data_IF_376700750201
#
_entry.id   IF_376700750201
#
_cell.length_a   1.000
_cell.length_b   1.000
_cell.length_c   1.000
_cell.angle_alpha   90.00
_cell.angle_beta   90.00
_cell.angle_gamma   90.00
#
_symmetry.space_group_name_H-M   'P 1'
#
loop_
_entity.id
_entity.type
_entity.pdbx_description
1 polymer ?
#
# COMPACT_ATOMS: atom_id res chain seq x y z
N UNK A 1 -54.81 -4.83 38.70
CA UNK A 1 -53.85 -5.68 38.14
C UNK A 1 -53.95 -5.92 37.06
N UNK A 2 -52.92 -5.16 36.28
CA UNK A 2 -52.97 -5.16 34.64
C UNK A 2 -51.15 -5.88 34.37
N UNK A 3 -51.51 -6.85 33.61
CA UNK A 3 -50.25 -7.43 33.36
C UNK A 3 -49.40 -6.77 32.06
N UNK A 4 -48.36 -6.00 32.81
CA UNK A 4 -47.39 -5.54 31.51
C UNK A 4 -46.89 -6.78 30.37
N UNK A 5 -47.68 -6.48 29.48
CA UNK A 5 -46.86 -7.02 28.42
C UNK A 5 -46.14 -6.94 27.97
N UNK A 6 -44.90 -7.52 28.37
CA UNK A 6 -43.37 -7.69 27.96
C UNK A 6 -43.04 -7.75 26.50
N UNK A 7 -43.27 -6.56 25.78
CA UNK A 7 -42.89 -6.85 23.72
C UNK A 7 -41.46 -7.07 24.11
N UNK A 8 -41.13 -8.04 23.48
CA UNK A 8 -39.49 -8.99 23.15
C UNK A 8 -39.45 -8.49 21.67
N UNK A 9 -38.95 -7.32 21.70
CA UNK A 9 -38.15 -6.59 20.25
C UNK A 9 -37.09 -7.66 20.11
N UNK A 10 -37.68 -8.94 19.07
CA UNK A 10 -36.93 -9.49 18.25
C UNK A 10 -36.39 -8.62 17.27
N UNK A 11 -34.88 -7.92 17.67
CA UNK A 11 -34.44 -7.21 16.81
C UNK A 11 -33.52 -8.02 15.97
N UNK A 12 -33.96 -9.07 14.70
CA UNK A 12 -33.82 -9.59 13.69
C UNK A 12 -32.72 -9.03 12.70
N UNK A 13 -31.17 -8.56 13.33
CA UNK A 13 -30.46 -8.35 11.66
C UNK A 13 -30.26 -8.80 10.64
N UNK A 14 -30.89 -8.73 9.91
CA UNK A 14 -30.63 -9.20 8.66
C UNK A 14 -29.19 -8.71 8.39
N UNK A 15 -28.39 -9.82 8.75
CA UNK A 15 -26.67 -9.59 7.61
C UNK A 15 -27.19 -10.00 6.60
N UNK A 16 -27.42 -8.84 5.58
CA UNK A 16 -27.15 -8.87 4.01
C UNK A 16 -25.66 -8.79 3.55
N UNK A 17 -25.16 -9.80 4.69
CA UNK A 17 -23.59 -10.10 3.63
C UNK A 17 -23.73 -10.84 2.89
N UNK A 18 -23.15 -10.95 1.44
CA UNK A 18 -23.01 -11.41 0.05
C UNK A 18 -22.14 -12.77 0.65
N UNK A 19 -22.96 -13.96 0.37
CA UNK A 19 -21.68 -15.13 0.27
C UNK A 19 -21.23 -14.26 -1.12
N UNK A 20 -20.11 -14.08 -1.53
CA UNK A 20 -19.69 -14.25 -2.64
C UNK A 20 -18.75 -15.58 -2.72
N UNK A 21 -18.38 -15.91 -4.25
CA UNK A 21 -17.63 -16.94 -4.42
C UNK A 21 -16.34 -16.43 -4.83
N UNK A 22 -14.83 -17.18 -4.22
CA UNK A 22 -13.68 -16.32 -4.08
C UNK A 22 -13.85 -16.95 -5.83
N UNK A 23 -13.00 -15.86 -6.73
CA UNK A 23 -12.71 -16.40 -7.60
C UNK A 23 -11.51 -17.30 -8.18
N UNK A 24 -10.49 -17.90 -7.41
CA UNK A 24 -9.44 -18.36 -7.40
C UNK A 24 -10.04 -20.23 -6.44
N UNK A 25 -10.60 -19.94 -5.93
CA UNK A 25 -10.93 -21.11 -4.94
C UNK A 25 -11.94 -22.15 -5.52
N UNK A 26 -13.18 -20.98 -6.06
CA UNK A 26 -14.59 -21.20 -6.07
C UNK A 26 -15.23 -21.27 -4.70
N UNK A 27 -14.60 -21.16 -3.50
CA UNK A 27 -14.96 -21.75 -2.58
C UNK A 27 -16.16 -20.15 -1.75
N UNK A 28 -16.82 -20.55 -1.22
CA UNK A 28 -18.07 -19.52 -0.55
C UNK A 28 -17.31 -18.69 0.54
N UNK A 29 -17.00 -17.56 0.78
CA UNK A 29 -17.05 -16.72 1.46
C UNK A 29 -17.44 -15.29 1.69
N UNK A 30 -17.66 -15.22 3.09
CA UNK A 30 -18.10 -14.54 3.99
C UNK A 30 -17.55 -12.49 3.47
N UNK A 31 -18.09 -11.80 2.72
CA UNK A 31 -17.59 -10.45 2.19
C UNK A 31 -18.40 -9.91 2.33
N UNK A 32 -17.87 -8.58 3.11
CA UNK A 32 -18.32 -7.44 3.25
C UNK A 32 -18.90 -6.50 1.91
N UNK A 33 -18.31 -6.79 1.08
CA UNK A 33 -18.45 -5.34 0.12
C UNK A 33 -18.39 -6.55 -1.05
N UNK A 34 -19.60 -6.11 -1.70
CA UNK A 34 -20.28 -6.66 -3.45
C UNK A 34 -18.55 -5.75 -4.63
N UNK A 35 -18.53 -6.78 -5.37
CA UNK A 35 -17.20 -6.13 -6.12
C UNK A 35 -17.55 -4.78 -7.29
N UNK A 36 -18.80 -4.33 -7.35
CA UNK A 36 -18.97 -3.24 -7.40
C UNK A 36 -18.61 -2.37 -6.49
N UNK A 37 -18.95 -2.45 -5.25
CA UNK A 37 -18.10 -1.23 -3.89
C UNK A 37 -16.60 -1.98 -3.63
N UNK A 38 -16.12 -2.98 -4.11
CA UNK A 38 -14.98 -3.34 -3.78
C UNK A 38 -14.31 -2.16 -5.11
N UNK A 39 -14.98 -1.68 -6.38
CA UNK A 39 -14.40 -1.18 -7.21
C UNK A 39 -13.99 0.08 -6.97
N UNK A 40 -14.98 0.50 -6.79
CA UNK A 40 -16.04 2.05 -6.15
C UNK A 40 -14.43 2.28 -4.84
N UNK A 41 -14.31 1.91 -4.08
CA UNK A 41 -13.56 1.86 -2.63
C UNK A 41 -12.13 2.01 -3.60
N UNK A 42 -11.87 1.32 -4.66
CA UNK A 42 -10.24 1.28 -5.54
C UNK A 42 -10.08 2.69 -5.93
N UNK A 43 -11.21 3.28 -6.43
CA UNK A 43 -11.17 4.50 -7.00
C UNK A 43 -11.02 5.65 -6.88
N UNK A 44 -11.53 5.53 -5.42
CA UNK A 44 -11.20 6.45 -4.05
C UNK A 44 -9.46 6.62 -3.43
N UNK A 45 -9.36 5.71 -3.10
CA UNK A 45 -8.48 5.45 -2.70
C UNK A 45 -7.43 5.36 -3.84
N UNK A 46 -7.26 5.28 -5.30
CA UNK A 46 -6.38 5.30 -6.35
C UNK A 46 -6.27 6.86 -6.69
N UNK A 47 -7.50 7.86 -6.33
CA UNK A 47 -7.34 9.64 -6.16
C UNK A 47 -6.37 10.10 -5.06
N UNK A 48 -6.04 9.24 -3.92
CA UNK A 48 -5.78 9.57 -2.99
C UNK A 48 -4.03 9.24 -3.06
N UNK A 49 -3.95 8.18 -3.26
CA UNK A 49 -2.71 7.56 -3.45
C UNK A 49 -1.85 8.58 -4.52
N UNK A 50 -3.10 8.67 -5.55
CA UNK A 50 -2.06 9.84 -6.71
C UNK A 50 -1.72 11.32 -5.94
N UNK A 51 -2.49 11.61 -4.89
CA UNK A 51 -2.66 13.01 -4.26
C UNK A 51 -1.23 12.88 -3.17
N UNK A 52 -1.27 11.58 -2.38
CA UNK A 52 0.17 11.99 -1.48
C UNK A 52 1.13 11.52 -1.86
N UNK A 53 1.29 10.60 -2.57
CA UNK A 53 2.52 9.91 -3.08
C UNK A 53 3.37 10.42 -4.35
N UNK A 54 2.31 11.01 -5.24
CA UNK A 54 2.85 11.59 -6.80
C UNK A 54 3.16 10.25 -7.56
N UNK A 55 2.82 10.68 -8.90
CA UNK A 55 3.56 9.67 -9.43
C UNK A 55 4.98 10.00 -10.27
N UNK A 56 5.39 9.11 -10.17
CA UNK A 56 6.86 9.15 -10.92
C UNK A 56 6.96 9.54 -12.59
N UNK A 57 7.47 10.75 -12.58
CA UNK A 57 8.00 11.66 -14.11
C UNK A 57 8.51 10.58 -14.81
N UNK A 58 8.21 9.79 -15.32
CA UNK A 58 8.47 8.71 -16.16
C UNK A 58 7.79 8.24 -17.24
N UNK A 59 6.84 9.19 -18.63
CA UNK A 59 5.70 8.11 -19.01
C UNK A 59 6.77 6.91 -20.14
N UNK A 60 8.03 6.72 -20.27
CA UNK A 60 8.51 5.30 -20.38
C UNK A 60 8.36 3.83 -19.65
N UNK A 61 8.85 4.48 -18.38
CA UNK A 61 9.15 3.69 -17.42
C UNK A 61 7.47 3.35 -16.95
N UNK A 62 6.31 4.29 -16.53
CA UNK A 62 5.00 4.01 -16.23
C UNK A 62 4.44 3.07 -17.21
N UNK A 63 4.53 3.41 -18.49
CA UNK A 63 3.75 2.75 -19.38
C UNK A 63 4.39 1.21 -19.52
N UNK A 64 5.81 0.65 -19.34
CA UNK A 64 6.74 -0.40 -19.21
C UNK A 64 6.37 -1.21 -18.14
N UNK A 65 5.60 -0.66 -16.73
CA UNK A 65 5.20 -1.43 -15.88
C UNK A 65 3.40 -1.49 -16.31
N UNK A 66 3.06 -0.87 -16.23
CA UNK A 66 1.71 -0.61 -16.95
C UNK A 66 1.29 -2.12 -17.97
N UNK A 67 1.99 -2.06 -19.25
CA UNK A 67 2.40 -3.03 -19.88
C UNK A 67 2.35 -4.59 -19.61
N UNK A 68 3.56 -4.84 -18.15
CA UNK A 68 3.81 -5.84 -18.09
C UNK A 68 2.82 -6.24 -16.97
N UNK A 69 1.78 -5.22 -16.21
CA UNK A 69 0.84 -5.44 -15.21
C UNK A 69 -0.30 -6.16 -15.98
N UNK A 70 -0.41 -5.55 -16.91
CA UNK A 70 -1.90 -5.62 -17.92
C UNK A 70 -1.55 -7.12 -18.42
N UNK A 71 -0.51 -7.10 -18.91
CA UNK A 71 -0.52 -8.67 -19.56
C UNK A 71 -0.70 -9.89 -18.84
N UNK A 72 0.08 -9.80 -17.51
CA UNK A 72 -0.35 -10.30 -16.25
C UNK A 72 -1.79 -10.79 -15.48
N UNK A 73 -2.54 -9.65 -15.64
CA UNK A 73 -3.88 -9.24 -15.28
C UNK A 73 -4.98 -9.71 -16.04
N UNK A 74 -4.45 -9.54 -17.47
CA UNK A 74 -5.49 -10.19 -18.66
C UNK A 74 -5.42 -11.75 -18.49
N UNK A 75 -4.65 -12.60 -18.16
CA UNK A 75 -4.39 -13.89 -17.96
C UNK A 75 -5.06 -14.14 -16.05
N UNK A 76 -4.86 -13.55 -15.51
CA UNK A 76 -5.85 -13.96 -14.23
C UNK A 76 -7.18 -14.28 -14.06
N UNK A 77 -7.49 -14.47 -13.08
CA UNK A 77 -8.98 -15.28 -12.17
C UNK A 77 -9.74 -14.34 -12.42
N UNK A 78 -9.26 -12.46 -12.62
CA UNK A 78 -10.28 -11.56 -12.53
C UNK A 78 -9.73 -10.02 -14.24
N UNK A 79 -9.86 -10.84 -14.98
CA UNK A 79 -9.18 -10.42 -16.36
C UNK A 79 -10.18 -9.36 -16.60
N UNK A 80 -11.41 -8.68 -16.09
CA UNK A 80 -12.50 -7.93 -16.82
C UNK A 80 -12.41 -6.52 -15.93
N UNK A 81 -11.64 -6.46 -14.17
CA UNK A 81 -11.25 -5.68 -13.32
C UNK A 81 -10.75 -4.36 -14.46
N UNK A 82 -11.19 -3.13 -14.17
CA UNK A 82 -10.12 -2.13 -14.03
C UNK A 82 -9.37 -2.18 -13.72
N UNK A 83 -8.40 -2.65 -14.17
CA UNK A 83 -6.85 -2.92 -13.75
C UNK A 83 -5.97 -1.43 -14.05
N UNK A 84 -5.50 -0.84 -13.03
CA UNK A 84 -4.32 0.19 -13.59
C UNK A 84 -3.03 0.06 -12.95
N UNK A 85 -2.19 0.20 -13.18
CA UNK A 85 -0.66 -0.01 -13.21
C UNK A 85 0.38 1.13 -12.24
N UNK A 86 0.67 1.55 -11.37
CA UNK A 86 1.45 3.12 -11.73
C UNK A 86 2.51 2.87 -11.02
N UNK A 87 3.65 3.39 -11.05
CA UNK A 87 4.50 4.03 -10.45
C UNK A 87 4.18 5.30 -9.34
N UNK A 88 4.81 5.12 -8.14
CA UNK A 88 4.40 6.35 -7.32
C UNK A 88 6.33 6.56 -7.11
N UNK A 89 6.36 7.75 -6.52
CA UNK A 89 6.94 8.91 -6.51
C UNK A 89 7.88 8.41 -4.57
N UNK A 90 7.95 7.56 -4.59
CA UNK A 90 8.51 6.91 -3.31
C UNK A 90 9.87 6.40 -3.45
N UNK A 91 11.05 6.96 -2.35
CA UNK A 91 11.85 6.06 -2.39
C UNK A 91 11.83 4.82 -1.26
N UNK A 92 10.81 4.23 -0.82
CA UNK A 92 11.00 3.16 -0.10
C UNK A 92 10.52 1.99 -0.74
N UNK A 93 11.35 0.71 -0.28
CA UNK A 93 11.11 -0.24 -1.08
C UNK A 93 9.85 -0.99 -0.84
N UNK A 94 8.48 -0.82 -1.60
CA UNK A 94 7.42 -1.18 -1.48
C UNK A 94 6.40 -1.77 -3.07
N UNK A 95 5.50 -2.30 -2.82
CA UNK A 95 4.58 -2.39 -3.78
C UNK A 95 3.39 -2.76 -3.38
N UNK A 96 2.06 -1.91 -3.24
CA UNK A 96 1.05 -2.77 -2.97
C UNK A 96 -0.40 -2.70 -3.28
N UNK A 97 -1.21 -3.49 -3.58
CA UNK A 97 -2.83 -3.12 -4.43
C UNK A 97 -3.71 -2.15 -3.25
N UNK A 98 -4.39 -1.61 -4.15
CA UNK A 98 -5.91 -1.74 -3.29
C UNK A 98 -6.74 -2.53 -4.53
N UNK A 99 -8.43 -2.00 -3.58
CA UNK A 99 -9.51 -2.97 -4.21
C UNK A 99 -9.74 -2.06 -5.27
N UNK A 100 -10.00 -3.64 -6.27
CA UNK A 100 -10.79 -3.50 -7.59
C UNK A 100 -9.64 -2.92 -8.80
N UNK A 101 -8.40 -3.62 -8.26
CA UNK A 101 -7.63 -3.92 -9.35
C UNK A 101 -6.46 -2.85 -9.61
N UNK A 102 -6.71 -1.40 -8.66
CA UNK A 102 -5.27 -1.03 -8.75
C UNK A 102 -4.32 -0.75 -7.91
N UNK A 103 -3.03 -1.06 -8.90
CA UNK A 103 -1.68 -1.15 -8.07
C UNK A 103 -0.11 -0.66 -8.10
N UNK A 104 0.18 -0.38 -7.46
CA UNK A 104 1.34 0.60 -7.25
C UNK A 104 2.40 -0.30 -7.11
N UNK A 105 3.76 0.15 -7.80
CA UNK A 105 4.81 -0.16 -7.30
C UNK A 105 5.77 1.27 -6.87
N UNK A 106 6.30 1.51 -6.27
CA UNK A 106 7.20 2.84 -5.72
C UNK A 106 8.21 2.73 -6.54
N UNK A 107 9.07 3.98 -7.22
CA UNK A 107 10.23 4.02 -7.65
C UNK A 107 11.28 3.41 -6.66
N UNK A 108 11.25 3.30 -5.32
CA UNK A 108 12.46 2.22 -4.27
C UNK A 108 12.66 1.00 -4.86
N UNK A 109 11.40 0.29 -4.82
CA UNK A 109 11.83 -0.67 -5.21
C UNK A 109 12.11 -1.39 -6.31
N UNK A 110 12.65 -0.59 -7.36
CA UNK A 110 12.48 -0.94 -8.89
C UNK A 110 14.06 -1.08 -9.02
N UNK A 111 15.44 -0.60 -8.03
CA UNK A 111 16.70 -1.09 -8.23
C UNK A 111 16.87 -2.03 -7.37
N UNK A 112 16.42 -2.73 -6.80
CA UNK A 112 16.16 -3.70 -5.89
C UNK A 112 15.86 -5.23 -7.02
N UNK A 113 15.40 -5.11 -7.98
CA UNK A 113 14.66 -6.17 -9.21
C UNK A 113 15.61 -6.31 -9.76
N UNK A 114 16.27 -7.46 -9.98
CA UNK A 114 17.25 -8.09 -11.42
C UNK A 114 17.32 -7.58 -12.70
N UNK A 115 15.42 -7.65 -13.06
CA UNK A 115 15.60 -8.10 -14.10
C UNK A 115 13.88 -7.82 -14.59
N UNK A 116 13.30 -8.10 -15.38
CA UNK A 116 11.73 -8.03 -16.10
C UNK A 116 10.80 -9.01 -15.34
N UNK A 117 11.46 -10.47 -15.62
CA UNK A 117 11.18 -11.18 -14.44
C UNK A 117 10.82 -11.15 -13.22
N UNK A 118 11.21 -10.47 -12.43
CA UNK A 118 11.26 -10.15 -11.16
C UNK A 118 10.44 -9.17 -10.25
N UNK A 119 10.41 -8.41 -11.82
CA UNK A 119 9.10 -7.14 -12.09
C UNK A 119 7.96 -7.80 -12.04
N UNK A 120 8.41 -8.60 -13.20
CA UNK A 120 6.85 -9.35 -13.53
C UNK A 120 6.38 -10.49 -12.24
N UNK A 121 6.60 -11.11 -11.30
CA UNK A 121 7.21 -11.65 -9.62
C UNK A 121 6.23 -10.56 -8.87
N UNK A 122 6.72 -9.09 -8.98
CA UNK A 122 6.05 -8.35 -8.05
C UNK A 122 4.47 -7.99 -7.94
N UNK A 123 4.55 -7.28 -9.81
CA UNK A 123 3.61 -7.41 -10.10
C UNK A 123 2.39 -8.42 -10.63
N UNK A 124 2.69 -9.98 -10.36
CA UNK A 124 2.25 -11.07 -10.39
C UNK A 124 1.65 -11.69 -8.99
N UNK A 125 2.18 -10.98 -8.14
CA UNK A 125 2.23 -11.27 -6.64
C UNK A 125 0.68 -10.39 -6.47
N UNK A 126 1.04 -9.37 -6.87
CA UNK A 126 0.05 -8.01 -6.35
C UNK A 126 -1.31 -8.65 -7.00
N UNK A 127 -1.15 -8.86 -8.80
CA UNK A 127 -2.40 -9.50 -9.00
C UNK A 127 -3.19 -10.54 -8.15
N UNK A 128 -2.25 -11.08 -7.84
CA UNK A 128 -3.02 -12.47 -6.69
C UNK A 128 -3.37 -12.42 -5.77
N UNK A 129 -2.77 -10.84 -5.37
CA UNK A 129 -3.52 -10.29 -3.58
C UNK A 129 -5.24 -9.79 -4.16
N UNK A 130 -5.38 -9.25 -5.23
CA UNK A 130 -6.47 -8.48 -6.13
C UNK A 130 -7.38 -9.80 -6.43
N UNK A 131 -6.59 -10.65 -7.16
CA UNK A 131 -7.48 -11.85 -7.63
C UNK A 131 -7.96 -12.76 -6.88
N UNK A 132 -7.49 -12.99 -5.78
CA UNK A 132 -8.16 -13.87 -4.58
C UNK A 132 -8.53 -13.07 -3.29
N UNK A 133 -8.96 -11.85 -4.06
CA UNK A 133 -9.67 -10.58 -3.05
C UNK A 133 -8.94 -10.96 -1.36
N UNK A 134 -7.87 -10.74 -1.26
CA UNK A 134 -7.15 -10.64 0.18
C UNK A 134 -7.23 -9.68 1.04
N UNK A 135 -7.38 -8.19 -0.01
CA UNK A 135 -7.82 -7.11 0.42
C UNK A 135 -9.02 -6.53 1.14
N UNK A 136 -10.34 -7.26 0.82
CA UNK A 136 -11.66 -7.26 0.54
C UNK A 136 -12.02 -8.29 2.14
N UNK A 137 -10.84 -9.33 2.03
CA UNK A 137 -11.24 -10.22 3.01
C UNK A 137 -10.59 -9.33 4.55
N UNK A 138 -9.40 -8.97 4.44
CA UNK A 138 -9.04 -8.17 5.35
C UNK A 138 -9.57 -6.82 5.75
N UNK A 139 -10.08 -6.48 4.71
CA UNK A 139 -11.32 -5.28 5.43
C UNK A 139 -12.21 -6.16 5.77
N UNK A 140 -13.09 -6.96 6.10
CA UNK A 140 -14.49 -7.78 6.32
C UNK A 140 -13.86 -7.96 7.67
N UNK A 141 -12.44 -8.55 7.89
CA UNK A 141 -12.31 -8.64 9.36
C UNK A 141 -11.96 -7.46 10.17
N UNK A 142 -11.66 -6.35 9.60
CA UNK A 142 -11.34 -5.52 10.83
C UNK A 142 -12.65 -4.95 10.65
N UNK A 143 -13.44 -4.56 9.67
CA UNK A 143 -14.75 -4.19 9.96
C UNK A 143 -15.77 -4.86 11.29
N UNK A 144 -15.43 -6.09 10.80
CA UNK A 144 -16.24 -6.94 11.65
C UNK A 144 -15.65 -7.17 13.25
N UNK A 145 -14.34 -6.69 13.21
CA UNK A 145 -13.71 -6.47 14.41
C UNK A 145 -14.24 -4.97 15.17
N UNK A 146 -14.31 -4.34 14.63
CA UNK A 146 -14.83 -3.32 14.92
C UNK A 146 -16.36 -3.10 15.66
N UNK A 147 -16.89 -3.65 14.59
CA UNK A 147 -18.45 -3.37 14.96
C UNK A 147 -18.81 -4.79 15.88
N UNK A 148 -17.71 -5.61 16.55
CA UNK A 148 -17.60 -6.64 17.88
C UNK A 148 -17.76 -5.57 18.64
N UNK A 149 -16.13 -4.86 18.31
CA UNK A 149 -15.90 -3.78 19.63
C UNK A 149 -17.16 -2.74 20.12
N UNK A 150 -17.71 -2.71 19.14
CA UNK A 150 -18.56 -0.92 18.61
C UNK A 150 -19.93 -1.68 19.53
N UNK A 151 -20.33 -3.07 19.51
CA UNK A 151 -21.38 -4.05 20.20
C UNK A 151 -20.84 -4.17 21.81
N UNK A 152 -19.48 -4.54 21.67
CA UNK A 152 -18.93 -5.23 22.90
C UNK A 152 -19.12 -3.78 23.76
N UNK A 153 -18.75 -2.76 23.36
CA UNK A 153 -18.78 -1.60 24.23
C UNK A 153 -20.14 -0.57 24.59
N UNK A 154 -21.13 -1.27 24.37
CA UNK A 154 -22.45 -1.21 24.97
C UNK A 154 -22.82 -1.49 26.12
N UNK A 155 -21.74 -2.77 26.06
CA UNK A 155 -22.29 -3.49 27.29
C UNK A 155 -20.85 -3.30 28.29
N UNK A 156 -19.50 -2.57 27.60
CA UNK A 156 -17.90 -2.36 28.44
C UNK A 156 -17.68 -0.84 28.76
N UNK A 157 -18.05 0.23 28.92
CA UNK A 157 -17.28 1.10 29.09
C UNK A 157 -15.96 0.81 28.61
N UNK A 158 -15.03 0.14 28.84
CA UNK A 158 -13.09 -0.05 28.53
C UNK A 158 -13.29 -0.08 27.54
N UNK A 159 -13.95 -0.11 26.44
CA UNK A 159 -13.65 -0.72 24.88
C UNK A 159 -14.04 0.38 24.35
N UNK A 160 -14.06 1.71 24.41
CA UNK A 160 -14.67 3.13 23.70
C UNK A 160 -12.91 3.86 23.08
N UNK A 161 -11.69 3.37 23.20
CA UNK A 161 -10.66 3.83 23.32
C UNK A 161 -10.18 3.48 21.65
N UNK A 162 -10.66 2.74 21.05
CA UNK A 162 -9.80 1.89 19.80
C UNK A 162 -10.40 1.77 18.92
N UNK A 163 -11.41 3.56 18.60
CA UNK A 163 -12.07 3.48 17.36
C UNK A 163 -11.59 4.53 16.44
N UNK A 164 -10.26 4.94 16.29
CA UNK A 164 -9.76 6.23 15.80
C UNK A 164 -9.14 5.64 14.10
N UNK A 165 -9.04 4.47 13.62
CA UNK A 165 -7.98 4.25 12.63
C UNK A 165 -8.78 4.03 10.94
N UNK A 166 -10.30 4.05 10.76
CA UNK A 166 -10.64 3.44 9.40
C UNK A 166 -11.41 4.18 8.47
N UNK A 167 -11.26 5.72 8.90
CA UNK A 167 -12.32 6.41 8.11
C UNK A 167 -11.06 6.92 7.18
N UNK A 168 -9.97 7.03 6.69
CA UNK A 168 -9.38 6.93 5.79
C UNK A 168 -9.49 6.33 4.72
N UNK A 169 -9.78 6.19 3.39
CA UNK A 169 -9.80 5.30 2.48
C UNK A 169 -8.34 4.62 2.54
N UNK A 170 -7.32 4.97 2.80
CA UNK A 170 -5.69 4.70 3.02
C UNK A 170 -5.92 3.36 4.45
N UNK A 171 -6.62 3.57 4.88
CA UNK A 171 -6.28 2.46 5.93
C UNK A 171 -6.24 1.00 5.20
N UNK A 172 -6.39 0.16 4.54
CA UNK A 172 -6.89 -0.39 3.46
C UNK A 172 -4.98 -0.63 3.22
N UNK A 173 -4.21 -0.21 3.27
CA UNK A 173 -2.85 0.06 3.00
C UNK A 173 -2.11 -0.44 3.99
N UNK A 174 -3.10 -0.69 4.84
CA UNK A 174 -1.79 -0.87 6.18
C UNK A 174 -2.74 -2.37 6.81
N UNK A 175 -3.21 -2.62 6.07
CA UNK A 175 -3.99 -4.00 6.41
C UNK A 175 -2.74 -5.00 6.03
N UNK A 176 -2.14 -5.92 6.94
CA UNK A 176 -1.47 -6.74 7.23
C UNK A 176 -1.90 -7.78 6.70
N UNK A 177 -1.77 -8.94 5.29
CA UNK A 177 -2.26 -10.30 4.91
C UNK A 177 -1.39 -11.32 6.11
N UNK A 178 -2.07 -12.53 5.98
CA UNK A 178 -1.82 -13.76 6.76
C UNK A 178 -1.21 -14.13 5.91
N UNK A 179 -0.53 -15.37 6.71
CA UNK A 179 0.77 -16.14 5.90
C UNK A 179 -0.05 -17.08 4.73
N UNK A 180 -1.26 -17.78 4.72
CA UNK A 180 -2.01 -18.63 3.37
C UNK A 180 -2.34 -17.53 2.84
N UNK A 181 -2.69 -16.08 2.50
CA UNK A 181 -2.96 -15.10 1.94
C UNK A 181 -1.34 -15.04 0.65
N UNK A 182 -0.28 -14.70 1.94
CA UNK A 182 0.61 -14.66 0.90
C UNK A 182 1.38 -15.40 0.17
N UNK A 183 1.28 -16.74 0.46
CA UNK A 183 1.52 -17.90 0.43
C UNK A 183 0.48 -18.50 -1.35
N UNK A 184 -0.58 -17.57 -1.36
CA UNK A 184 -1.53 -17.89 -2.57
C UNK A 184 -1.27 -17.30 -3.37
N UNK A 185 -1.02 -15.57 -2.89
CA UNK A 185 -0.34 -14.64 -4.25
C UNK A 185 0.63 -15.11 -4.60
N UNK A 186 2.15 -15.86 -3.86
CA UNK A 186 3.15 -15.68 -4.54
C UNK A 186 2.69 -16.98 -5.50
N UNK A 187 1.78 -18.13 -5.16
CA UNK A 187 1.34 -19.08 -6.42
C UNK A 187 0.83 -18.82 -7.59
N UNK A 188 -0.05 -17.81 -7.13
CA UNK A 188 -0.54 -16.91 -8.27
C UNK A 188 0.12 -16.01 -9.23
N UNK A 189 0.87 -15.18 -8.37
CA UNK A 189 1.71 -14.79 -8.80
C UNK A 189 3.09 -15.72 -10.05
N UNK A 190 3.61 -16.62 -9.93
CA UNK A 190 4.26 -17.28 -10.34
C UNK A 190 3.50 -17.90 -11.61
N UNK A 191 1.95 -18.33 -10.89
CA UNK A 191 1.47 -19.37 -12.32
C UNK A 191 1.09 -18.28 -13.47
N UNK A 192 0.51 -16.75 -13.17
CA UNK A 192 0.58 -15.77 -13.94
C UNK A 192 1.71 -15.24 -14.76
N UNK A 193 2.88 -15.26 -14.18
CA UNK A 193 4.33 -14.71 -15.28
C UNK A 193 4.27 -15.83 -15.85
N UNK A 194 4.11 -17.41 -15.59
CA UNK A 194 4.39 -18.13 -16.37
C UNK A 194 3.38 -18.36 -17.33
N UNK A 195 2.52 -17.93 -17.35
CA UNK A 195 1.38 -17.98 -18.36
C UNK A 195 1.50 -17.07 -19.17
N UNK A 196 1.65 -15.78 -19.32
CA UNK A 196 2.50 -14.55 -19.73
C UNK A 196 3.27 -14.76 -20.06
N UNK A 197 4.36 -15.95 -20.21
CA UNK A 197 5.55 -15.64 -20.84
C UNK A 197 6.86 -15.07 -20.04
N UNK A 198 6.87 -14.78 -18.79
CA UNK A 198 8.08 -14.70 -17.49
C UNK A 198 8.47 -15.92 -16.94
N UNK A 199 9.66 -15.94 -16.65
CA UNK A 199 10.09 -16.89 -15.65
C UNK A 199 9.33 -16.41 -14.29
N UNK A 200 8.39 -17.79 -14.09
CA UNK A 200 8.11 -17.51 -12.73
C UNK A 200 9.13 -17.78 -11.48
N UNK A 201 10.14 -17.80 -11.43
CA UNK A 201 11.53 -18.08 -10.72
C UNK A 201 11.60 -16.49 -9.90
N UNK A 202 11.44 -15.34 -11.41
CA UNK A 202 11.19 -14.34 -10.07
C UNK A 202 10.96 -13.86 -9.32
N UNK A 203 9.15 -14.39 -8.86
CA UNK A 203 8.78 -14.52 -7.85
C UNK A 203 9.89 -14.90 -6.47
N UNK A 204 10.27 -15.80 -6.83
CA UNK A 204 11.14 -16.40 -5.59
C UNK A 204 12.71 -15.05 -5.71
N UNK A 205 13.10 -14.89 -6.53
CA UNK A 205 14.41 -14.11 -6.64
C UNK A 205 14.18 -12.75 -6.07
N UNK A 206 13.03 -12.11 -6.19
CA UNK A 206 12.07 -10.65 -5.67
C UNK A 206 12.15 -11.11 -4.13
N UNK A 207 11.59 -12.37 -3.78
CA UNK A 207 11.36 -12.68 -2.18
C UNK A 207 13.19 -12.55 -1.35
N UNK A 208 13.86 -13.49 -2.25
CA UNK A 208 15.22 -13.31 -1.69
C UNK A 208 15.78 -12.47 -1.31
N UNK A 209 15.41 -11.18 -2.85
CA UNK A 209 16.22 -10.15 -2.60
C UNK A 209 15.81 -9.28 -1.58
N UNK A 210 14.68 -8.97 -1.39
CA UNK A 210 13.87 -8.57 0.02
C UNK A 210 14.19 -9.12 1.50
N UNK A 211 14.43 -10.43 1.55
CA UNK A 211 14.54 -11.41 2.86
C UNK A 211 16.00 -10.38 3.00
N UNK A 212 17.57 -10.72 1.99
CA UNK A 212 18.51 -10.24 2.20
C UNK A 212 18.67 -8.50 2.37
N UNK A 213 18.20 -7.93 2.25
CA UNK A 213 17.83 -6.16 2.28
C UNK A 213 17.43 -6.34 3.83
N UNK A 214 16.32 -6.97 4.58
CA UNK A 214 16.20 -6.78 5.73
C UNK A 214 17.01 -7.46 6.89
N UNK A 215 17.56 -9.06 6.41
CA UNK A 215 18.46 -8.94 7.65
C UNK A 215 19.70 -8.02 7.22
N UNK A 216 20.44 -7.63 6.37
CA UNK A 216 21.58 -6.43 6.31
C UNK A 216 21.25 -4.99 6.97
N UNK A 217 20.04 -4.59 6.88
CA UNK A 217 19.73 -3.38 8.05
C UNK A 217 19.56 -3.44 9.33
N UNK A 218 19.87 -4.89 10.14
CA UNK A 218 20.12 -5.33 11.75
C UNK A 218 18.67 -4.57 11.97
N UNK A 219 17.38 -4.57 11.52
CA UNK A 219 16.14 -4.41 11.48
C UNK A 219 15.98 -2.60 11.18
N UNK A 220 17.16 -1.76 10.95
CA UNK A 220 16.39 -0.64 10.60
C UNK A 220 16.53 -0.58 8.94
N UNK A 221 15.75 0.28 8.52
CA UNK A 221 15.19 -0.06 6.88
C UNK A 221 14.86 -1.62 6.72
N UNK A 222 13.90 -1.83 7.07
CA UNK A 222 13.14 -3.21 6.81
C UNK A 222 12.32 -2.13 5.57
N UNK A 223 12.30 -3.02 4.36
CA UNK A 223 11.36 -2.82 3.36
C UNK A 223 10.15 -2.84 3.71
N UNK A 224 9.58 -1.22 3.45
CA UNK A 224 7.96 -1.55 3.85
C UNK A 224 7.21 -2.59 3.73
N UNK A 225 7.03 -2.84 2.29
CA UNK A 225 6.86 -4.32 1.74
C UNK A 225 6.47 -5.18 3.11
N UNK A 226 8.03 -5.86 3.65
CA UNK A 226 7.85 -6.90 4.63
C UNK A 226 6.76 -6.44 5.94
N UNK A 227 6.06 -5.11 6.13
CA UNK A 227 5.21 -4.94 7.02
C UNK A 227 3.81 -5.28 6.74
N UNK A 228 3.96 -4.91 5.42
CA UNK A 228 2.40 -5.59 4.90
C UNK A 228 2.23 -7.00 4.48
N UNK A 229 3.22 -7.78 4.00
CA UNK A 229 3.77 -8.96 3.46
C UNK A 229 5.02 -9.78 3.86
N UNK A 230 4.72 -10.55 5.21
CA UNK A 230 5.50 -11.31 6.34
C UNK A 230 5.57 -12.54 5.49
N UNK A 231 6.82 -12.78 6.55
CA UNK A 231 7.64 -14.06 6.29
C UNK A 231 8.62 -14.50 5.29
N UNK A 232 9.23 -13.90 4.57
CA UNK A 232 9.56 -13.70 3.64
C UNK A 232 10.97 -15.14 3.34
N UNK A 233 11.25 -15.64 4.49
CA UNK A 233 12.59 -16.77 4.59
C UNK A 233 11.52 -17.92 3.73
N UNK A 234 10.45 -17.91 4.85
CA UNK A 234 9.49 -19.56 4.25
C UNK A 234 9.05 -19.64 3.35
N UNK A 235 8.77 -18.19 2.25
CA UNK A 235 8.15 -18.02 1.18
C UNK A 235 8.89 -18.86 -0.21
N UNK A 236 10.54 -18.22 0.16
CA UNK A 236 11.29 -18.49 -1.19
C UNK A 236 11.44 -20.45 -0.99
N UNK A 237 11.26 -20.76 0.16
CA UNK A 237 11.20 -22.34 0.03
C UNK A 237 10.02 -22.49 -0.57
N UNK A 238 8.91 -21.62 -0.52
CA UNK A 238 7.59 -22.80 -0.91
C UNK A 238 7.08 -22.29 -2.55
N UNK A 239 7.49 -21.17 -2.86
CA UNK A 239 7.83 -20.50 -4.11
C UNK A 239 8.36 -21.66 -5.18
N UNK A 240 9.62 -22.15 -4.17
CA UNK A 240 10.30 -23.49 -4.85
C UNK A 240 9.55 -24.62 -5.74
N UNK A 241 8.79 -25.19 -4.57
CA UNK A 241 7.94 -26.21 -4.41
C UNK A 241 6.87 -25.81 -5.51
N UNK A 242 6.29 -24.87 -5.72
CA UNK A 242 5.44 -23.92 -7.04
C UNK A 242 5.70 -24.39 -8.18
N UNK A 243 7.17 -23.99 -8.36
CA UNK A 243 7.82 -23.87 -9.74
C UNK A 243 8.25 -25.04 -10.20
N UNK A 244 8.38 -26.37 -9.27
CA UNK A 244 8.28 -27.73 -9.62
C UNK A 244 7.34 -28.18 -9.97
N UNK A 245 6.02 -27.56 -9.40
CA UNK A 245 4.33 -28.00 -10.05
C UNK A 245 4.50 -27.34 -10.86
N UNK A 246 4.54 -26.16 -11.27
CA UNK A 246 3.99 -25.52 -12.45
C UNK A 246 5.33 -26.44 -13.90
N UNK A 247 6.07 -26.56 -13.23
CA UNK A 247 6.91 -27.35 -14.45
C UNK A 247 6.68 -28.58 -14.95
N UNK A 248 6.04 -29.23 -13.62
CA UNK A 248 4.86 -30.64 -13.99
C UNK A 248 3.92 -30.46 -15.18
N UNK A 249 3.24 -29.32 -15.06
CA UNK A 249 2.13 -29.26 -16.14
C UNK A 249 2.22 -28.37 -16.97
N UNK A 250 3.11 -27.42 -16.93
CA UNK A 250 3.83 -26.56 -18.72
C UNK A 250 5.03 -26.50 -18.60
N UNK A 251 5.69 -26.20 -20.00
CA UNK A 251 6.97 -25.84 -20.21
C UNK A 251 7.09 -24.41 -19.30
N UNK A 252 7.96 -24.51 -18.33
CA UNK A 252 8.86 -23.00 -18.18
C UNK A 252 10.03 -23.36 -18.54
N UNK A 253 10.51 -23.46 -19.64
CA UNK A 253 11.70 -23.36 -20.01
C UNK A 253 11.96 -22.24 -20.75
N UNK A 254 13.28 -21.65 -20.61
CA UNK A 254 13.90 -20.12 -21.63
C UNK A 254 12.19 -19.25 -21.56
N UNK A 255 11.14 -19.23 -20.78
CA UNK A 255 10.52 -17.89 -20.32
C UNK A 255 11.47 -17.15 -20.31
N UNK A 256 10.97 -15.73 -20.68
CA UNK A 256 11.47 -13.99 -20.18
C UNK A 256 12.07 -13.84 -19.15
N UNK A 257 13.49 -13.58 -18.85
CA UNK A 257 13.94 -13.37 -17.80
C UNK A 257 13.96 -11.46 -18.28
N UNK A 258 14.68 -11.24 -19.55
CA UNK A 258 14.98 -9.83 -20.11
C UNK A 258 16.10 -8.78 -18.86
N UNK A 259 16.79 -8.82 -18.42
CA UNK A 259 18.00 -8.69 -17.90
C UNK A 259 18.47 -7.16 -18.53
N UNK A 260 18.96 -7.53 -19.41
CA UNK A 260 19.22 -6.10 -20.20
C UNK A 260 18.20 -5.00 -20.32
N UNK A 261 16.74 -5.42 -21.22
CA UNK A 261 15.87 -4.61 -21.08
C UNK A 261 15.11 -4.34 -19.97
N UNK A 262 15.34 -4.38 -19.11
CA UNK A 262 14.87 -4.21 -18.07
C UNK A 262 16.01 -2.73 -17.26
N UNK A 263 17.09 -3.14 -16.96
CA UNK A 263 18.59 -1.98 -16.56
C UNK A 263 18.26 -0.88 -17.20
N UNK A 264 18.21 -1.25 -18.85
CA UNK A 264 18.36 -0.44 -19.78
C UNK A 264 17.25 0.79 -19.62
N UNK A 265 15.98 0.24 -19.11
CA UNK A 265 14.87 0.97 -18.52
C UNK A 265 14.87 1.62 -16.75
N UNK A 266 16.01 1.76 -16.21
CA UNK A 266 16.13 2.24 -14.77
C UNK A 266 17.34 3.17 -15.11
N UNK A 267 17.80 3.94 -16.34
CA UNK A 267 19.02 4.29 -16.48
C UNK A 267 18.45 5.81 -16.23
N UNK A 268 18.65 6.40 -15.48
CA UNK A 268 18.62 8.07 -14.79
C UNK A 268 17.37 7.31 -13.78
N UNK A 269 16.83 6.74 -13.42
CA UNK A 269 16.22 6.57 -11.94
C UNK A 269 16.56 6.93 -10.98
N UNK A 270 15.73 8.48 -10.24
CA UNK A 270 16.32 8.58 -8.70
C UNK A 270 16.17 7.55 -8.04
N UNK A 271 17.37 7.46 -7.34
CA UNK A 271 17.86 6.07 -6.24
C UNK A 271 17.80 7.11 -4.70
N UNK A 272 17.03 6.79 -3.61
CA UNK A 272 16.85 7.91 -2.58
C UNK A 272 15.73 9.00 -2.53
N UNK A 273 16.11 9.60 -1.64
CA UNK A 273 15.33 11.01 -1.58
C UNK A 273 15.44 11.74 -2.90
N UNK A 274 14.62 12.22 -3.38
CA UNK A 274 14.63 13.05 -4.36
C UNK A 274 14.93 14.54 -3.93
N UNK A 275 16.06 15.25 -4.93
CA UNK A 275 16.40 16.06 -4.16
C UNK A 275 15.14 17.69 -4.84
N UNK A 276 14.31 17.40 -5.64
CA UNK A 276 12.96 18.36 -6.07
C UNK A 276 12.20 18.00 -4.49
N UNK A 277 11.99 16.97 -3.65
CA UNK A 277 11.17 16.78 -2.59
C UNK A 277 12.14 17.38 -1.62
N UNK A 278 13.28 17.72 -1.84
CA UNK A 278 13.93 17.36 -0.52
C UNK A 278 14.53 16.19 0.09
N UNK A 279 15.62 16.26 0.82
CA UNK A 279 16.53 15.36 1.31
C UNK A 279 16.50 15.78 2.58
N UNK A 280 16.53 14.41 3.25
CA UNK A 280 17.05 13.73 4.92
C UNK A 280 18.37 13.53 5.07
N UNK A 281 18.86 14.07 6.16
CA UNK A 281 19.97 13.61 6.42
C UNK A 281 20.48 13.67 8.31
N UNK A 282 19.91 12.45 8.88
CA UNK A 282 19.49 11.98 9.88
C UNK A 282 18.60 13.22 10.30
N UNK A 283 18.62 14.16 11.02
CA UNK A 283 18.01 14.84 11.56
C UNK A 283 17.94 15.91 10.66
N UNK A 284 18.97 16.37 9.59
CA UNK A 284 18.38 17.79 8.84
C UNK A 284 17.66 17.26 7.66
N UNK A 285 16.79 18.20 6.97
CA UNK A 285 16.26 18.51 6.40
C UNK A 285 16.70 19.67 5.11
N UNK A 286 16.64 19.12 3.79
CA UNK A 286 17.59 20.27 3.08
C UNK A 286 16.44 20.14 1.78
N UNK A 287 16.07 21.45 1.51
CA UNK A 287 15.04 21.61 0.33
C UNK A 287 15.83 22.40 -0.86
N UNK A 288 16.27 21.67 -1.65
CA UNK A 288 17.16 22.19 -2.84
C UNK A 288 15.99 23.42 -3.48
N UNK A 289 15.47 22.95 -4.53
CA UNK A 289 14.32 23.99 -4.79
C UNK A 289 13.74 25.10 -4.10
N UNK A 290 13.40 25.07 -2.64
CA UNK A 290 12.68 25.85 -1.81
C UNK A 290 13.84 26.77 -1.19
N UNK A 291 15.05 26.29 -1.45
CA UNK A 291 16.13 27.05 -0.93
C UNK A 291 16.20 27.15 0.48
N UNK A 292 15.56 25.95 1.38
CA UNK A 292 16.10 26.18 3.29
C UNK A 292 16.53 24.67 3.56
N UNK A 293 16.53 24.97 5.18
CA UNK A 293 16.42 23.81 5.97
C UNK A 293 16.40 23.51 7.22
N UNK A 294 16.06 22.78 7.54
CA UNK A 294 15.48 22.55 8.56
C UNK A 294 15.81 21.35 9.74
N UNK A 295 15.71 21.82 11.03
CA UNK A 295 16.92 21.01 11.83
C UNK A 295 15.89 20.20 13.04
N UNK A 296 15.43 19.02 13.03
CA UNK A 296 14.28 18.40 13.66
C UNK A 296 15.33 17.83 15.42
N UNK A 297 14.68 17.78 16.17
CA UNK A 297 14.94 17.52 17.31
C UNK A 297 15.91 16.05 17.35
N UNK A 298 16.69 15.71 18.79
CA UNK A 298 17.52 14.53 18.66
C UNK A 298 16.73 13.75 19.35
N UNK A 299 16.87 12.27 17.87
CA UNK A 299 15.87 11.21 18.51
C UNK A 299 14.48 11.10 18.08
N UNK A 300 14.49 12.25 16.61
CA UNK A 300 13.25 12.17 16.26
C UNK A 300 13.40 11.57 15.15
N UNK A 301 12.32 10.65 14.37
CA UNK A 301 12.12 10.24 13.03
C UNK A 301 11.48 10.95 12.16
N UNK A 302 12.41 11.01 11.08
CA UNK A 302 12.08 12.24 9.81
C UNK A 302 11.56 11.22 8.84
N UNK A 303 10.39 11.67 8.50
CA UNK A 303 9.60 11.21 7.09
C UNK A 303 9.42 12.31 6.24
N UNK A 304 9.81 12.05 4.84
CA UNK A 304 9.98 13.13 4.04
C UNK A 304 8.75 12.64 2.64
N UNK A 305 8.07 13.28 2.13
CA UNK A 305 7.08 13.17 0.95
C UNK A 305 7.05 14.15 0.03
N UNK A 306 6.48 13.70 -0.80
CA UNK A 306 6.51 14.84 -2.16
C UNK A 306 5.53 16.25 -1.54
N UNK A 307 4.61 16.67 -0.78
CA UNK A 307 3.95 17.36 -0.13
C UNK A 307 4.03 18.07 1.19
N UNK A 308 4.99 17.09 2.04
CA UNK A 308 5.20 17.36 3.25
C UNK A 308 6.55 16.48 4.16
N UNK A 309 7.15 17.67 5.09
CA UNK A 309 8.14 16.76 5.34
C UNK A 309 7.77 16.50 6.91
N UNK A 310 7.91 15.68 7.55
CA UNK A 310 7.68 15.13 9.26
C UNK A 310 8.39 15.24 10.14
N UNK A 311 8.57 15.26 11.60
CA UNK A 311 9.43 14.37 11.94
C UNK A 311 8.12 13.76 13.54
N UNK A 312 8.66 12.51 14.12
CA UNK A 312 7.74 11.99 15.17
C UNK A 312 8.76 11.63 16.54
N UNK A 313 8.58 11.68 17.25
CA UNK A 313 9.04 11.23 18.38
C UNK A 313 8.85 10.01 18.84
N UNK A 314 9.73 9.03 18.65
CA UNK A 314 9.53 7.56 19.22
C UNK A 314 8.94 7.15 20.38
N UNK A 315 7.80 6.21 20.33
CA UNK A 315 7.44 6.17 21.34
C UNK A 315 6.31 7.31 22.31
N UNK A 316 6.05 8.24 21.64
CA UNK A 316 5.04 9.91 22.12
C UNK A 316 4.17 10.10 20.83
N UNK A 317 3.10 10.55 21.31
CA UNK A 317 1.74 11.16 20.50
C UNK A 317 2.35 12.42 20.10
N UNK A 318 4.23 12.47 19.82
CA UNK A 318 3.94 14.31 19.51
C UNK A 318 4.85 13.92 17.80
N UNK A 319 4.36 14.92 17.20
CA UNK A 319 5.17 14.97 15.65
C UNK A 319 5.44 16.83 15.48
N UNK A 320 6.07 16.83 14.66
CA UNK A 320 6.19 17.81 13.57
C UNK A 320 5.86 18.11 12.03
N UNK A 321 5.21 18.55 11.82
CA UNK A 321 4.92 18.66 10.05
C UNK A 321 4.77 20.08 9.71
N UNK A 322 5.68 19.86 8.52
CA UNK A 322 5.85 21.10 7.38
C UNK A 322 4.79 20.78 6.11
N UNK A 323 3.98 21.34 5.98
CA UNK A 323 3.19 20.96 4.81
C UNK A 323 3.65 22.17 3.68
N UNK A 324 4.09 22.00 2.46
CA UNK A 324 3.34 23.34 1.74
C UNK A 324 1.63 23.25 1.53
N UNK A 325 1.39 24.71 1.24
CA UNK A 325 0.19 24.75 1.24
C UNK A 325 -0.06 25.54 -0.09
N UNK A 326 -1.02 25.81 -1.27
CA UNK A 326 -1.13 26.18 -2.18
C UNK A 326 -1.99 27.70 -1.72
N UNK A 327 -1.89 28.82 -2.04
CA UNK A 327 -2.70 30.09 -1.64
C UNK A 327 -3.03 30.61 -2.83
N UNK A 328 -3.70 29.80 -3.99
CA UNK A 328 -3.73 30.84 -5.54
C UNK A 328 -4.77 32.46 -5.19
N UNK A 329 -5.43 32.24 -3.96
CA UNK A 329 -6.27 33.55 -3.63
C UNK A 329 -5.71 34.39 -2.90
N UNK A 330 -4.50 34.55 -2.79
CA UNK A 330 -3.60 35.28 -1.66
C UNK A 330 -4.55 35.63 -0.38
N UNK A 331 -5.13 34.61 0.34
CA UNK A 331 -5.76 34.48 1.32
C UNK A 331 -4.71 34.81 2.42
N UNK A 332 -4.73 35.71 3.94
CA UNK A 332 -4.06 35.73 4.94
C UNK A 332 -3.94 34.58 5.63
N UNK A 333 -2.44 34.01 5.90
CA UNK A 333 -1.91 33.46 5.81
C UNK A 333 -2.46 32.91 7.13
N UNK A 334 -2.90 33.28 8.19
CA UNK A 334 -3.05 32.92 9.55
C UNK A 334 -4.71 32.28 9.17
N UNK A 335 -5.51 32.89 8.20
CA UNK A 335 -6.69 32.38 7.77
C UNK A 335 -6.33 30.75 7.28
N UNK A 336 -5.48 30.54 6.33
CA UNK A 336 -4.87 29.86 5.85
C UNK A 336 -4.80 28.77 6.54
N UNK A 337 -4.00 28.71 7.48
CA UNK A 337 -3.10 28.21 8.36
C UNK A 337 -4.52 26.87 9.39
N UNK A 338 -5.44 28.50 9.84
CA UNK A 338 -6.50 27.62 10.85
C UNK A 338 -7.26 27.01 9.82
N UNK A 339 -7.93 27.38 8.76
CA UNK A 339 -8.76 26.98 7.70
C UNK A 339 -7.88 24.82 7.45
N UNK A 340 -6.70 25.01 7.24
CA UNK A 340 -5.94 23.43 6.87
C UNK A 340 -6.23 22.74 8.38
N UNK A 341 -5.25 23.16 9.26
CA UNK A 341 -5.52 22.32 10.53
C UNK A 341 -6.71 21.93 11.17
N UNK A 342 -8.11 22.73 10.69
CA UNK A 342 -9.22 22.33 11.23
C UNK A 342 -9.83 21.04 10.07
N UNK A 343 -9.29 21.32 8.96
CA UNK A 343 -9.83 20.36 8.10
C UNK A 343 -8.60 19.11 8.04
N UNK A 344 -8.09 19.17 8.86
CA UNK A 344 -7.00 17.85 9.15
C UNK A 344 -7.51 17.44 10.69
N UNK A 345 -8.82 17.83 11.24
CA UNK A 345 -9.01 17.53 12.48
C UNK A 345 -8.18 18.01 13.58
N UNK A 346 -7.07 19.37 13.50
CA UNK A 346 -6.41 19.71 14.81
C UNK A 346 -7.11 21.27 15.19
N UNK A 347 -6.67 21.11 16.51
CA UNK A 347 -7.18 22.46 17.38
C UNK A 347 -6.25 23.23 17.19
N UNK A 348 -5.82 24.55 16.86
CA UNK A 348 -5.16 25.58 16.94
C UNK A 348 -4.97 26.04 18.26
N UNK A 349 -3.89 26.04 19.06
CA UNK A 349 -3.44 26.47 20.55
C UNK A 349 -3.15 27.74 20.57
N UNK A 350 -2.11 27.69 19.44
CA UNK A 350 -1.12 29.24 18.95
C UNK A 350 -0.98 29.29 18.04
N UNK A 351 -0.38 30.40 17.27
CA UNK A 351 -0.03 30.40 15.88
C UNK A 351 0.96 32.05 16.06
N UNK A 352 1.81 32.08 14.72
CA UNK A 352 2.29 32.90 14.24
C UNK A 352 3.01 33.01 13.24
N UNK A 353 3.66 34.11 12.39
CA UNK A 353 4.01 33.54 11.50
C UNK A 353 5.65 33.85 11.33
N UNK A 354 6.36 33.45 10.50
CA UNK A 354 7.65 33.59 10.58
C UNK A 354 8.43 33.72 8.89
N UNK A 355 9.14 34.13 8.24
CA UNK A 355 9.64 34.17 7.00
C UNK A 355 10.93 33.15 7.06
N UNK A 356 11.60 32.05 6.43
CA UNK A 356 12.47 31.68 6.09
C UNK A 356 12.87 31.98 4.34
N UNK A 357 13.84 32.54 4.61
CA UNK A 357 14.56 32.74 3.26
C UNK A 357 13.76 34.14 1.82
N UNK A 358 12.76 34.05 2.55
CA UNK A 358 12.08 35.24 1.89
C UNK A 358 10.81 34.56 1.34
N UNK A 359 10.27 33.68 2.08
CA UNK A 359 8.67 32.70 1.84
C UNK A 359 8.18 32.93 2.84
#
# INVERSE_FOLDING_TARGET
>A
MNPVRSSRVLVTLLVLGGCATNPVTGAREFVMLSEAQEIAMGREADVEVRRQMGLYEDDALQRYVEEIGLALASRSHRPELPWSFAIVDSPAINAFAVPGGFIYLTRGIMPFLSDEADLAGVLGHEVGHVTARHTVRAYTRASGAQLGLLVGSIFSPAASEVGGLVETGLGVLFLRYGRDAELQADRLGAEYAAISGWDPAGVRDMLSTLSRISEGSGGRGVPNWLSTHPDASDRVERVGSTLAELAARMDITGLRVNRQGYLDRLDGLIYGDDPDQGVVRGRDFLHTELRFALRFPDGWEVVNTETQVGATQPGEEVYMVLQLVTNPERRELEALAVDNMRRGGYRLDAGGETAINGL
#
